data_IF_363090770100
#
_entry.id   IF_363090770100
#
_cell.length_a   1.000
_cell.length_b   1.000
_cell.length_c   1.000
_cell.angle_alpha   90.00
_cell.angle_beta   90.00
_cell.angle_gamma   90.00
#
_symmetry.space_group_name_H-M   'P 1'
#
loop_
_entity.id
_entity.type
_entity.pdbx_description
1 polymer ?
#
# COMPACT_ATOMS: atom_id res chain seq x y z
N UNK A 1 -30.87 27.12 -14.73
CA UNK A 1 -31.32 27.93 -13.33
C UNK A 1 -31.72 27.36 -12.05
N UNK A 2 -31.01 26.81 -11.31
CA UNK A 2 -31.23 26.48 -9.81
C UNK A 2 -29.60 26.28 -8.61
N UNK A 3 -29.44 27.46 -8.01
CA UNK A 3 -28.61 28.24 -7.01
C UNK A 3 -29.31 27.03 -6.23
N UNK A 4 -28.79 26.71 -5.27
CA UNK A 4 -29.40 26.53 -3.76
C UNK A 4 -28.01 26.88 -3.03
N UNK A 5 -27.51 27.82 -2.79
CA UNK A 5 -27.50 28.23 -1.58
C UNK A 5 -27.01 27.13 -0.47
N UNK A 6 -26.15 26.47 0.41
CA UNK A 6 -25.84 25.93 0.95
C UNK A 6 -24.89 26.44 2.15
N UNK A 7 -25.49 26.85 3.38
CA UNK A 7 -25.11 27.41 4.71
C UNK A 7 -23.72 26.30 5.19
N UNK A 8 -22.81 26.85 5.31
CA UNK A 8 -22.04 25.61 6.47
C UNK A 8 -21.17 27.07 7.82
N UNK A 9 -21.61 25.95 8.26
CA UNK A 9 -21.87 25.96 9.81
C UNK A 9 -20.74 26.73 10.65
N UNK A 10 -20.15 27.74 10.90
CA UNK A 10 -18.96 28.30 11.78
C UNK A 10 -17.73 27.52 12.51
N UNK A 11 -18.39 26.03 12.60
CA UNK A 11 -17.15 25.63 13.50
C UNK A 11 -16.39 24.44 13.01
N UNK A 12 -16.06 24.18 11.28
CA UNK A 12 -15.05 23.46 10.96
C UNK A 12 -13.96 24.13 10.72
N UNK A 13 -13.82 25.18 10.95
CA UNK A 13 -12.53 26.47 10.27
C UNK A 13 -11.55 26.23 11.17
N UNK A 14 -11.51 25.80 12.39
CA UNK A 14 -10.43 25.36 13.32
C UNK A 14 -9.52 24.32 13.50
N UNK A 15 -9.83 23.50 12.93
CA UNK A 15 -8.98 22.12 12.57
C UNK A 15 -8.14 21.98 11.31
N UNK A 16 -8.72 22.93 10.31
CA UNK A 16 -7.68 23.11 8.79
C UNK A 16 -6.73 23.50 8.96
N UNK A 17 -6.44 24.52 10.24
CA UNK A 17 -5.42 25.35 10.29
C UNK A 17 -3.77 24.58 10.95
N UNK A 18 -4.11 23.30 11.45
CA UNK A 18 -3.00 22.87 12.15
C UNK A 18 -2.50 22.14 11.37
N UNK A 19 -2.82 21.33 10.61
CA UNK A 19 -2.50 20.20 9.54
C UNK A 19 -1.17 21.08 8.71
N UNK A 20 -1.55 22.34 7.80
CA UNK A 20 -0.74 23.26 7.35
C UNK A 20 0.06 23.70 7.44
N UNK A 21 0.63 24.02 9.15
CA UNK A 21 1.31 24.24 9.24
C UNK A 21 2.87 23.50 9.91
N UNK A 22 2.39 22.19 10.36
CA UNK A 22 3.33 21.18 10.49
C UNK A 22 4.06 20.63 9.34
N UNK A 23 2.91 20.43 8.52
CA UNK A 23 3.55 20.39 6.67
C UNK A 23 4.65 21.50 6.35
N UNK A 24 4.20 22.88 6.59
CA UNK A 24 5.33 23.78 6.40
C UNK A 24 6.72 23.48 6.98
N UNK A 25 6.61 23.46 8.47
CA UNK A 25 8.02 23.41 9.37
C UNK A 25 8.87 22.22 8.65
N UNK A 26 8.19 20.76 8.72
CA UNK A 26 9.34 19.79 8.16
C UNK A 26 9.61 19.77 6.91
N UNK A 27 9.77 20.57 5.75
CA UNK A 27 9.91 21.01 4.43
C UNK A 27 10.99 22.27 5.22
N UNK A 28 11.11 23.02 6.16
CA UNK A 28 12.11 23.89 6.55
C UNK A 28 13.12 23.40 7.41
N UNK A 29 13.22 22.42 8.39
CA UNK A 29 14.16 21.89 9.41
C UNK A 29 14.93 20.75 8.93
N UNK A 30 14.34 20.11 7.61
CA UNK A 30 15.12 18.50 6.94
C UNK A 30 15.22 17.67 8.69
N UNK A 31 14.63 17.62 8.92
CA UNK A 31 14.39 16.45 10.15
C UNK A 31 13.64 15.53 9.79
N UNK A 32 13.74 14.16 10.06
CA UNK A 32 13.07 13.07 9.68
C UNK A 32 11.80 13.71 10.57
N UNK A 33 10.77 13.42 9.77
CA UNK A 33 9.25 13.67 10.43
C UNK A 33 9.23 11.95 11.05
N UNK A 34 8.65 12.07 12.44
CA UNK A 34 8.70 10.68 13.06
C UNK A 34 7.36 10.15 12.27
N UNK A 35 7.93 8.99 11.65
CA UNK A 35 6.60 8.58 11.10
C UNK A 35 5.20 7.86 12.27
N UNK A 36 4.19 9.06 12.19
CA UNK A 36 3.28 8.82 12.67
C UNK A 36 2.42 8.49 12.03
N UNK A 37 1.70 7.52 11.96
CA UNK A 37 0.45 6.49 11.40
C UNK A 37 -0.21 6.82 11.92
N UNK A 38 -1.53 8.05 11.09
CA UNK A 38 -2.67 7.86 11.46
C UNK A 38 -3.70 6.36 12.23
N UNK A 39 -4.67 6.59 13.06
CA UNK A 39 -5.55 5.70 13.42
C UNK A 39 -6.55 5.45 11.42
N UNK A 40 -6.75 6.26 10.48
CA UNK A 40 -7.11 5.53 9.22
C UNK A 40 -6.07 4.66 8.36
N UNK A 41 -4.39 4.97 8.73
CA UNK A 41 -3.16 4.25 8.18
C UNK A 41 -3.35 2.66 8.74
N UNK A 42 -3.82 2.59 10.28
CA UNK A 42 -4.02 1.60 11.08
C UNK A 42 -5.26 0.65 10.32
N UNK A 43 -5.94 1.09 10.34
CA UNK A 43 -7.40 0.46 9.63
C UNK A 43 -7.33 -0.02 8.20
N UNK A 44 -6.74 0.46 7.12
CA UNK A 44 -6.48 -0.22 6.31
C UNK A 44 -5.12 -0.75 6.02
N UNK A 45 -4.67 -0.78 6.60
CA UNK A 45 -3.34 -1.86 7.01
C UNK A 45 -3.57 -3.26 7.85
N UNK A 46 -4.46 -3.21 8.76
CA UNK A 46 -5.23 -3.77 9.42
C UNK A 46 -6.02 -4.69 8.43
N UNK A 47 -6.82 -4.54 7.37
CA UNK A 47 -7.54 -4.88 6.23
C UNK A 47 -6.72 -5.29 5.19
N UNK A 48 -5.00 -5.17 4.59
CA UNK A 48 -4.21 -5.41 3.81
C UNK A 48 -3.76 -7.18 4.77
N UNK A 49 -3.67 -6.94 6.18
CA UNK A 49 -3.11 -8.13 6.97
C UNK A 49 -4.19 -8.86 7.04
N UNK A 50 -5.37 -9.03 7.20
CA UNK A 50 -6.63 -10.24 7.06
C UNK A 50 -6.55 -10.20 5.37
N UNK A 51 -6.42 -9.74 4.80
CA UNK A 51 -5.69 -10.59 2.89
C UNK A 51 -4.87 -11.07 3.01
N UNK A 52 -3.70 -10.46 3.54
CA UNK A 52 -2.66 -11.78 3.21
C UNK A 52 -2.45 -13.26 4.38
N UNK A 53 -3.09 -12.89 5.47
CA UNK A 53 -4.03 -14.52 5.63
C UNK A 53 -4.44 -15.23 5.26
N UNK A 54 -5.85 -14.39 4.37
CA UNK A 54 -6.01 -14.90 3.00
C UNK A 54 -5.12 -15.44 2.12
N UNK A 55 -4.54 -14.95 1.47
CA UNK A 55 -3.07 -15.74 0.44
C UNK A 55 -2.90 -16.80 1.30
N UNK A 56 -2.15 -16.88 2.67
CA UNK A 56 -1.91 -17.79 3.33
C UNK A 56 -2.73 -18.82 3.45
N UNK A 57 -3.82 -19.14 3.66
CA UNK A 57 -5.53 -19.92 3.34
C UNK A 57 -5.40 -20.46 2.09
N UNK A 58 -5.18 -19.73 0.72
CA UNK A 58 -4.97 -20.25 -0.56
C UNK A 58 -3.87 -20.87 -1.01
N UNK A 59 -2.51 -21.18 0.35
CA UNK A 59 -1.19 -21.44 -0.08
C UNK A 59 -0.80 -20.80 -1.05
N UNK A 60 -0.95 -19.46 -0.85
CA UNK A 60 -0.13 -18.23 -1.85
C UNK A 60 0.62 -17.53 -0.73
N UNK A 61 1.72 -16.90 -1.23
CA UNK A 61 2.57 -15.97 -0.19
C UNK A 61 1.78 -15.15 0.27
N UNK A 62 1.89 -14.98 1.71
CA UNK A 62 0.57 -14.34 2.49
C UNK A 62 0.90 -12.94 2.55
N UNK A 63 0.80 -11.99 0.88
CA UNK A 63 0.75 -10.97 0.79
C UNK A 63 -0.98 -9.97 0.24
N UNK A 64 -1.06 -9.35 1.07
CA UNK A 64 -2.65 -8.40 1.06
C UNK A 64 -2.26 -6.25 0.63
N UNK A 65 -3.05 -6.29 -0.16
CA UNK A 65 -3.16 -4.88 -0.62
C UNK A 65 -4.36 -4.36 -0.68
N UNK A 66 -4.25 -3.57 -0.44
CA UNK A 66 -6.02 -2.40 -0.26
C UNK A 66 -5.59 -1.39 -0.77
N UNK A 67 -6.69 -0.60 -2.02
CA UNK A 67 -6.15 0.63 -2.27
C UNK A 67 -7.58 1.51 -2.14
N UNK A 68 -7.39 2.99 -1.46
CA UNK A 68 -8.34 3.96 -1.37
C UNK A 68 -7.85 5.24 -2.28
N UNK A 69 -9.14 5.42 -2.11
CA UNK A 69 -9.21 7.35 -2.64
C UNK A 69 -10.38 7.57 -1.47
N UNK A 70 -9.85 9.03 -1.33
CA UNK A 70 -10.58 9.88 -0.36
C UNK A 70 -11.35 9.30 0.67
N UNK A 71 -10.59 8.34 1.20
CA UNK A 71 -11.15 7.46 2.25
C UNK A 71 -11.54 6.77 2.51
N UNK A 72 -12.39 6.43 0.56
CA UNK A 72 -13.16 5.08 0.87
C UNK A 72 -12.43 3.57 -0.13
N UNK A 73 -12.58 2.49 0.31
CA UNK A 73 -12.13 1.53 -0.09
C UNK A 73 -12.43 1.18 -1.52
N UNK A 74 -11.64 1.32 -2.49
CA UNK A 74 -11.99 0.97 -4.03
C UNK A 74 -11.38 -0.58 -4.44
N UNK A 75 -10.50 -0.93 -3.94
CA UNK A 75 -10.03 -2.80 -4.24
C UNK A 75 -9.63 -3.10 -2.72
N UNK A 76 -9.70 -4.54 -2.80
CA UNK A 76 -8.86 -4.57 -1.81
C UNK A 76 -8.57 -6.76 -2.37
N UNK A 77 -7.06 -6.93 -2.35
CA UNK A 77 -6.70 -7.98 -2.97
C UNK A 77 -5.53 -8.84 -2.71
N UNK A 78 -5.11 -10.38 -2.91
CA UNK A 78 -4.10 -10.87 -1.72
C UNK A 78 -3.46 -11.23 -3.23
N UNK A 79 -2.36 -11.82 -2.71
CA UNK A 79 -1.47 -12.77 -3.52
C UNK A 79 -2.13 -13.63 -4.30
N UNK A 80 -2.43 -14.39 -5.69
CA UNK A 80 -3.13 -15.06 -6.22
C UNK A 80 -2.18 -15.89 -7.65
N UNK A 81 -0.70 -16.06 -7.31
CA UNK A 81 0.00 -16.19 -8.33
C UNK A 81 0.00 -17.58 -9.11
N UNK A 82 0.04 -18.71 -8.07
CA UNK A 82 -0.78 -20.43 -8.17
C UNK A 82 -1.72 -20.37 -8.82
N UNK A 83 -2.99 -19.43 -7.80
CA UNK A 83 -4.56 -19.69 -7.92
C UNK A 83 -4.77 -19.37 -9.56
N UNK A 84 -3.94 -18.26 -9.60
CA UNK A 84 -4.38 -18.09 -11.15
C UNK A 84 -3.22 -18.14 -12.40
N UNK A 85 -2.70 -18.83 -11.94
CA UNK A 85 -1.08 -19.53 -12.72
C UNK A 85 -0.76 -18.14 -13.70
N UNK A 86 -0.59 -16.89 -12.88
CA UNK A 86 -0.31 -15.98 -13.57
C UNK A 86 1.01 -14.89 -12.76
N UNK A 87 2.22 -15.18 -13.13
CA UNK A 87 3.56 -14.36 -12.32
C UNK A 87 3.18 -13.03 -12.08
N UNK A 88 2.45 -12.12 -12.47
CA UNK A 88 1.97 -10.91 -12.44
C UNK A 88 1.18 -11.23 -11.44
N UNK A 89 0.20 -11.96 -10.94
CA UNK A 89 -1.03 -12.09 -10.03
C UNK A 89 -0.60 -11.50 -8.00
N UNK A 90 0.53 -10.66 -7.99
CA UNK A 90 0.76 -10.22 -6.66
C UNK A 90 -0.23 -9.37 -6.40
N UNK A 91 -0.64 -8.98 -5.21
CA UNK A 91 -1.61 -8.59 -4.71
C UNK A 91 -1.76 -6.48 -4.83
N UNK A 92 0.06 -6.12 -4.82
CA UNK A 92 -0.89 -4.92 -5.44
C UNK A 92 -1.13 -4.36 -7.17
N UNK A 93 -0.39 -5.38 -7.65
CA UNK A 93 -0.90 -5.48 -9.24
C UNK A 93 -2.36 -6.21 -9.47
N UNK A 94 -3.09 -6.98 -8.47
CA UNK A 94 -4.62 -6.80 -8.70
C UNK A 94 -5.17 -6.35 -7.90
N UNK A 95 -4.95 -5.12 -7.24
CA UNK A 95 -5.62 -4.49 -6.04
C UNK A 95 -6.35 -2.83 -6.93
N UNK A 96 -4.81 -2.65 -7.93
CA UNK A 96 -4.40 -1.50 -8.41
C UNK A 96 -5.46 -1.91 -9.89
N UNK A 97 -5.24 -3.50 -10.45
CA UNK A 97 -5.92 -3.16 -11.67
C UNK A 97 -7.38 -3.83 -11.36
N UNK A 98 -8.08 -4.11 -10.56
CA UNK A 98 -9.50 -3.92 -9.58
C UNK A 98 -9.92 -2.21 -9.84
N UNK A 99 -8.84 -1.36 -8.66
CA UNK A 99 -9.48 -0.15 -8.32
C UNK A 99 -9.17 0.43 -9.89
N UNK A 100 -8.62 0.06 -11.14
CA UNK A 100 -8.67 0.84 -12.56
C UNK A 100 -10.07 0.51 -12.96
N UNK A 101 -10.61 -0.59 -13.14
CA UNK A 101 -11.95 -1.11 -13.67
C UNK A 101 -13.09 -0.38 -12.68
N UNK A 102 -12.63 -0.40 -11.35
CA UNK A 102 -14.06 -0.07 -10.73
C UNK A 102 -14.07 1.80 -11.03
N UNK A 103 -12.91 2.48 -11.25
CA UNK A 103 -12.33 3.67 -11.57
C UNK A 103 -12.30 4.33 -13.02
N UNK A 104 -13.01 3.51 -13.70
CA UNK A 104 -13.49 3.21 -15.45
C UNK A 104 -11.65 4.30 -15.89
N UNK A 105 -10.89 3.87 -15.24
CA UNK A 105 -9.36 4.76 -15.43
C UNK A 105 -8.12 4.12 -14.88
N UNK A 106 -7.20 3.77 -16.27
CA UNK A 106 -6.17 3.13 -15.46
C UNK A 106 -5.07 4.02 -14.75
N UNK A 107 -5.10 5.28 -14.97
CA UNK A 107 -4.60 5.95 -14.04
C UNK A 107 -5.43 6.52 -12.95
N UNK A 108 -4.77 6.46 -11.61
CA UNK A 108 -4.86 6.50 -10.20
C UNK A 108 -5.19 7.43 -9.66
N UNK A 109 -5.21 8.86 -9.95
CA UNK A 109 -4.79 10.14 -9.00
C UNK A 109 -5.15 10.19 -7.96
N UNK A 110 -4.45 10.67 -6.87
CA UNK A 110 -5.11 10.62 -5.59
C UNK A 110 -5.14 8.87 -4.42
N UNK A 111 -5.12 8.09 -5.24
CA UNK A 111 -5.25 6.95 -4.69
C UNK A 111 -4.08 6.43 -3.62
N UNK A 112 -4.21 5.94 -2.60
CA UNK A 112 -2.97 5.75 -2.18
C UNK A 112 -3.45 4.02 -1.56
N UNK A 113 -2.18 3.64 -2.04
CA UNK A 113 -1.75 1.69 -1.53
C UNK A 113 -1.45 0.79 -0.22
N UNK A 114 -2.17 0.42 0.35
CA UNK A 114 -1.51 -0.28 1.63
C UNK A 114 -0.75 -1.65 1.46
N UNK A 115 0.02 -1.70 1.80
CA UNK A 115 0.56 -3.20 1.43
C UNK A 115 1.68 -4.19 2.38
N UNK A 116 1.06 -5.29 2.77
CA UNK A 116 1.68 -5.63 3.95
C UNK A 116 3.47 -6.31 3.65
N UNK A 117 3.60 -6.14 2.43
CA UNK A 117 5.34 -6.63 1.96
C UNK A 117 5.70 -5.21 1.26
N UNK A 118 6.92 -5.07 1.19
CA UNK A 118 7.50 -4.30 0.81
C UNK A 118 7.64 -4.63 -1.05
N UNK A 119 6.97 -3.67 -1.87
CA UNK A 119 6.93 -4.11 -3.41
C UNK A 119 7.95 -3.89 -4.17
N UNK A 120 7.63 -5.11 -5.12
CA UNK A 120 8.74 -5.31 -6.11
C UNK A 120 9.20 -4.37 -7.06
N UNK A 121 10.15 -4.45 -7.86
CA UNK A 121 10.00 -3.40 -9.27
C UNK A 121 9.24 -3.53 -9.79
N UNK A 122 8.40 -4.94 -10.42
CA UNK A 122 7.18 -4.89 -11.44
C UNK A 122 6.24 -4.25 -10.80
N UNK A 123 5.88 -4.01 -9.39
CA UNK A 123 4.71 -3.29 -8.69
C UNK A 123 5.27 -2.04 -8.60
N UNK A 124 6.33 -1.59 -8.08
CA UNK A 124 6.88 -0.30 -8.25
C UNK A 124 6.81 0.26 -9.56
N UNK A 125 7.15 -0.45 -10.90
CA UNK A 125 6.81 0.13 -11.64
C UNK A 125 4.75 0.14 -12.43
N UNK A 126 4.22 -0.87 -11.65
CA UNK A 126 2.85 -0.31 -11.62
C UNK A 126 2.18 0.70 -11.30
N UNK A 127 2.45 0.95 -9.40
CA UNK A 127 2.63 1.97 -8.88
C UNK A 127 3.13 3.64 -9.28
N UNK A 128 4.10 3.42 -10.45
CA UNK A 128 4.37 4.70 -11.11
C UNK A 128 3.28 5.03 -12.45
N UNK A 129 3.38 4.17 -13.44
CA UNK A 129 1.90 3.91 -14.07
C UNK A 129 0.76 4.51 -14.08
N UNK A 130 0.28 4.00 -12.79
CA UNK A 130 -0.99 4.17 -12.42
C UNK A 130 -0.90 5.33 -11.77
N UNK A 131 -0.30 6.45 -11.44
CA UNK A 131 -0.07 7.64 -10.76
C UNK A 131 -0.43 7.22 -9.10
N UNK A 132 -0.45 6.31 -8.88
CA UNK A 132 -0.45 6.05 -7.18
C UNK A 132 0.17 7.60 -6.11
N UNK A 133 -0.81 8.04 -5.46
CA UNK A 133 -0.16 8.91 -5.09
C UNK A 133 0.37 8.80 -4.07
N UNK A 134 0.80 7.84 -2.48
CA UNK A 134 1.01 7.20 -1.81
C UNK A 134 1.02 5.91 -1.75
N UNK A 135 2.00 5.76 -0.93
CA UNK A 135 2.50 3.68 -0.89
C UNK A 135 2.87 3.90 0.75
N UNK A 136 2.06 2.57 1.26
CA UNK A 136 2.53 2.39 2.82
C UNK A 136 2.56 1.18 2.65
N UNK A 137 3.54 0.65 3.16
CA UNK A 137 3.99 -1.14 3.01
C UNK A 137 4.59 -1.01 4.63
N UNK A 138 4.00 -2.39 5.01
CA UNK A 138 4.55 -2.89 6.26
C UNK A 138 6.07 -3.57 6.37
N UNK A 139 6.22 -4.37 6.29
CA UNK A 139 7.77 -5.01 6.57
C UNK A 139 8.52 -4.92 4.92
N UNK A 140 9.69 -4.75 5.08
CA UNK A 140 10.42 -5.03 4.41
C UNK A 140 11.47 -6.12 3.77
N UNK A 141 11.22 -6.40 2.16
CA UNK A 141 11.58 -7.68 1.35
C UNK A 141 13.52 -7.69 0.84
N UNK A 142 13.99 -8.19 2.03
CA UNK A 142 15.41 -8.08 1.09
C UNK A 142 15.56 -8.28 -0.03
N UNK A 143 15.13 -10.04 -0.45
CA UNK A 143 15.80 -10.13 -1.90
C UNK A 143 15.15 -9.87 -3.10
N UNK A 144 14.13 -9.18 -3.06
CA UNK A 144 13.37 -8.63 -3.91
C UNK A 144 12.40 -6.92 -3.86
N UNK A 145 12.69 -6.72 -2.86
CA UNK A 145 12.14 -5.71 -2.61
C UNK A 145 12.50 -3.90 -3.26
N UNK A 146 11.99 -3.52 -3.66
CA UNK A 146 12.39 -2.54 -4.84
C UNK A 146 12.28 -1.28 -4.18
N UNK A 147 11.67 -0.31 -2.97
CA UNK A 147 11.68 0.52 -2.72
C UNK A 147 12.72 1.02 -1.79
N UNK A 148 12.90 0.14 -0.51
CA UNK A 148 14.72 0.56 0.06
C UNK A 148 15.01 -0.58 -0.18
N UNK A 149 15.15 -2.14 -0.27
CA UNK A 149 15.75 -2.78 0.13
C UNK A 149 16.88 -3.17 -1.22
N UNK A 150 16.64 -2.47 -2.87
CA UNK A 150 17.39 -3.41 -3.42
C UNK A 150 17.70 -2.39 -4.47
N UNK A 151 16.89 -1.55 -5.32
CA UNK A 151 17.06 -0.79 -6.02
C UNK A 151 16.56 0.78 -6.00
N UNK A 152 15.84 1.14 -4.87
CA UNK A 152 15.16 2.43 -4.44
C UNK A 152 14.55 2.60 -5.76
N UNK A 153 13.25 2.15 -6.38
CA UNK A 153 12.98 2.09 -7.83
C UNK A 153 12.32 3.47 -8.02
N UNK A 154 11.32 3.80 -6.98
CA UNK A 154 10.09 4.73 -6.41
C UNK A 154 11.02 5.88 -6.67
N UNK A 155 12.67 6.50 -6.50
CA UNK A 155 13.42 7.71 -6.29
C UNK A 155 14.13 8.12 -7.36
N UNK A 156 14.02 6.80 -8.31
CA UNK A 156 14.91 7.35 -9.83
C UNK A 156 14.73 8.73 -10.32
N UNK A 157 15.08 9.52 -10.18
CA UNK A 157 14.80 10.77 -10.86
C UNK A 157 14.31 11.12 -12.39
N UNK A 158 14.30 10.26 -12.63
CA UNK A 158 14.02 10.12 -14.64
C UNK A 158 12.53 9.41 -14.34
N UNK A 159 11.82 9.34 -13.39
CA UNK A 159 10.36 8.80 -13.02
C UNK A 159 9.53 9.87 -13.23
N UNK A 160 8.53 10.29 -14.53
CA UNK A 160 7.49 10.78 -14.76
C UNK A 160 6.41 11.03 -13.68
N UNK A 161 6.46 10.30 -12.85
CA UNK A 161 5.48 10.33 -11.17
C UNK A 161 6.46 10.13 -10.28
N UNK A 162 6.37 10.88 -9.26
CA UNK A 162 6.34 10.27 -8.24
C UNK A 162 5.79 10.13 -6.90
N UNK A 163 5.67 8.70 -6.45
CA UNK A 163 5.16 8.04 -5.74
C UNK A 163 5.77 8.54 -4.30
N UNK A 164 4.75 9.13 -3.07
CA UNK A 164 5.35 9.47 -1.79
C UNK A 164 5.35 7.62 -1.07
N UNK A 165 6.31 7.09 -0.28
CA UNK A 165 6.44 6.09 0.47
C UNK A 165 5.96 6.50 1.82
N UNK A 166 5.61 5.23 2.78
CA UNK A 166 6.33 5.08 4.06
C UNK A 166 6.34 3.85 4.42
N UNK A 167 7.09 3.14 5.48
CA UNK A 167 7.26 1.51 5.93
C UNK A 167 6.77 1.90 7.32
N UNK A 168 7.10 0.51 7.58
CA UNK A 168 6.66 0.02 8.87
C UNK A 168 5.74 -0.15 9.92
N UNK A 169 4.88 0.44 9.50
CA UNK A 169 3.57 0.05 9.94
C UNK A 169 2.86 -1.68 9.74
N UNK A 170 2.81 -2.18 11.37
CA UNK A 170 2.63 -3.32 11.21
C UNK A 170 3.51 -4.37 10.65
N UNK A 171 4.80 -3.91 11.25
CA UNK A 171 6.19 -4.76 10.36
C UNK A 171 6.20 -5.67 11.08
N UNK A 172 6.00 -5.93 12.31
CA UNK A 172 6.15 -7.27 13.06
C UNK A 172 5.75 -8.29 12.95
N UNK A 173 4.45 -7.96 12.31
CA UNK A 173 3.33 -8.36 12.75
C UNK A 173 2.79 -9.57 11.42
N UNK A 174 3.10 -8.37 10.33
CA UNK A 174 3.49 -9.14 8.65
C UNK A 174 4.94 -10.10 8.23
N UNK A 175 5.53 -9.14 8.83
CA UNK A 175 7.60 -10.22 9.00
C UNK A 175 7.14 -11.75 10.07
N UNK A 176 6.43 -11.30 10.70
CA UNK A 176 5.67 -13.25 11.58
C UNK A 176 5.08 -14.08 10.68
N UNK A 177 3.55 -13.32 10.02
CA UNK A 177 3.19 -14.35 9.10
C UNK A 177 3.92 -14.93 7.61
N UNK A 178 4.59 -13.90 7.08
CA UNK A 178 5.51 -14.84 6.20
C UNK A 178 6.46 -15.76 6.73
N UNK A 179 7.40 -15.67 8.24
CA UNK A 179 7.97 -16.95 8.54
C UNK A 179 7.25 -18.02 8.85
N UNK A 180 5.99 -17.91 9.04
CA UNK A 180 5.30 -19.01 9.82
C UNK A 180 4.77 -19.44 8.53
N UNK A 181 4.36 -18.71 7.43
CA UNK A 181 4.17 -19.53 6.26
C UNK A 181 5.30 -19.93 5.69
N UNK A 182 6.61 -19.71 5.58
CA UNK A 182 7.54 -20.43 5.11
C UNK A 182 7.92 -21.53 5.66
N UNK A 183 8.07 -21.34 7.37
CA UNK A 183 8.17 -22.35 8.02
C UNK A 183 7.59 -23.51 7.66
N UNK A 184 6.05 -23.62 7.36
CA UNK A 184 5.17 -24.79 7.37
C UNK A 184 5.38 -24.85 6.00
N UNK A 185 5.83 -24.70 5.01
CA UNK A 185 6.24 -25.01 3.58
C UNK A 185 7.31 -25.90 3.50
N UNK A 186 8.20 -25.46 4.56
CA UNK A 186 9.54 -26.36 4.02
C UNK A 186 9.39 -27.58 5.28
N UNK A 187 8.24 -27.63 6.28
CA UNK A 187 7.87 -28.70 7.25
C UNK A 187 7.62 -29.70 6.16
N UNK A 188 6.78 -29.33 5.44
CA UNK A 188 5.98 -30.46 4.20
C UNK A 188 6.64 -30.32 3.55
N UNK A 189 7.41 -30.33 2.81
CA UNK A 189 8.36 -30.52 1.69
C UNK A 189 9.29 -31.82 2.45
N UNK A 190 9.99 -31.62 3.75
CA UNK A 190 10.64 -32.33 4.62
C UNK A 190 9.93 -33.71 4.67
N UNK A 191 9.10 -33.70 4.92
CA UNK A 191 7.38 -35.01 5.37
C UNK A 191 7.73 -36.05 3.71
N UNK A 192 7.80 -35.08 2.63
CA UNK A 192 7.33 -35.61 1.23
C UNK A 192 8.52 -36.14 0.48
N UNK A 193 9.91 -36.12 0.89
CA UNK A 193 11.18 -36.57 1.17
C UNK A 193 11.75 -37.45 2.06
#
# INVERSE_FOLDING_TARGET
AYSRSVKVDGAALSSVSKCAGDALLAILYGGALMNEFSEYDHQFMALAMEEAERAASLGEVPVGAVVVLDGEIIAVECNRQITLNDPSAHAEVLALRKAGQMLDNYRLPNCELFVTLEPCTMCCGTLVHARVKRLVFATTEPKAGAVTSTSSALDNPALNHRVMWQQGLMATQSAQLLRDFFQSRRSLTKKLL
#
